data_IF_384652567372
#
_entry.id   IF_384652567372
#
_cell.length_a   1.000
_cell.length_b   1.000
_cell.length_c   1.000
_cell.angle_alpha   90.00
_cell.angle_beta   90.00
_cell.angle_gamma   90.00
#
_symmetry.space_group_name_H-M   'P 1'
#
loop_
_entity.id
_entity.type
_entity.pdbx_description
1 polymer ?
#
# COMPACT_ATOMS: atom_id res chain seq x y z
N UNK A 1 -79.06 -1.65 122.21
CA UNK A 1 -79.39 -0.71 121.42
C UNK A 1 -77.30 -0.32 121.32
N UNK A 2 -76.59 -0.97 122.15
CA UNK A 2 -74.81 -0.63 122.05
C UNK A 2 -74.05 -1.21 121.06
N UNK A 3 -74.86 -2.66 120.91
CA UNK A 3 -73.63 -3.52 119.95
C UNK A 3 -73.64 -2.88 118.93
N UNK A 4 -74.85 -2.74 118.46
CA UNK A 4 -74.94 -2.07 116.81
C UNK A 4 -74.80 -0.85 116.43
N UNK A 5 -74.88 -0.13 117.16
CA UNK A 5 -74.00 0.94 116.97
C UNK A 5 -72.36 0.78 116.75
N UNK A 6 -71.71 -0.16 117.55
CA UNK A 6 -70.25 -0.59 117.29
C UNK A 6 -69.86 -0.81 115.79
N UNK A 7 -70.64 -2.31 115.78
CA UNK A 7 -69.95 -2.92 114.59
C UNK A 7 -70.68 -1.69 112.91
N UNK A 8 -71.23 -0.69 113.55
CA UNK A 8 -71.64 0.16 112.13
C UNK A 8 -69.98 1.26 112.12
N UNK A 9 -69.84 1.46 112.92
CA UNK A 9 -69.14 2.75 112.97
C UNK A 9 -67.22 1.95 112.98
N UNK A 10 -67.03 0.80 112.86
CA UNK A 10 -66.38 0.12 112.85
C UNK A 10 -66.44 -0.06 110.97
N UNK A 11 -67.71 -0.73 110.95
CA UNK A 11 -67.53 -1.18 109.14
C UNK A 11 -67.07 0.88 108.28
N UNK A 12 -67.79 2.15 109.18
CA UNK A 12 -67.26 3.64 108.42
C UNK A 12 -65.55 3.27 108.29
N UNK A 13 -65.14 3.15 109.44
CA UNK A 13 -63.47 3.34 109.48
C UNK A 13 -62.93 2.23 108.73
N UNK A 14 -63.77 1.28 108.17
CA UNK A 14 -63.26 0.10 107.24
C UNK A 14 -63.35 0.70 105.62
N UNK A 15 -64.25 1.58 105.61
CA UNK A 15 -64.91 2.05 104.29
C UNK A 15 -63.66 3.21 104.29
N UNK A 16 -63.28 4.10 105.38
CA UNK A 16 -62.72 5.29 104.94
C UNK A 16 -61.07 4.78 104.84
N UNK A 17 -60.55 3.65 105.28
CA UNK A 17 -59.41 3.15 104.81
C UNK A 17 -59.13 2.74 103.54
N UNK A 18 -60.31 2.07 103.27
CA UNK A 18 -60.47 1.77 101.73
C UNK A 18 -60.61 2.66 100.74
N UNK A 19 -61.21 3.99 101.10
CA UNK A 19 -61.05 4.69 100.52
C UNK A 19 -59.69 5.46 100.05
N UNK A 20 -59.18 5.53 101.32
CA UNK A 20 -57.88 6.59 101.29
C UNK A 20 -56.96 5.40 100.38
N UNK A 21 -57.07 4.04 100.56
CA UNK A 21 -56.48 3.16 99.54
C UNK A 21 -56.50 3.29 97.91
N UNK A 22 -58.06 3.38 97.54
CA UNK A 22 -58.31 3.52 96.81
C UNK A 22 -57.78 5.12 96.04
N UNK A 23 -57.96 6.05 96.81
CA UNK A 23 -57.14 7.09 96.39
C UNK A 23 -55.58 7.33 95.94
N UNK A 24 -54.66 6.87 97.00
CA UNK A 24 -53.31 6.33 96.38
C UNK A 24 -53.54 6.09 95.37
N UNK A 25 -54.07 4.61 94.71
CA UNK A 25 -53.90 3.86 93.35
C UNK A 25 -54.15 4.53 92.32
N UNK A 26 -54.94 5.62 92.51
CA UNK A 26 -55.51 6.47 91.54
C UNK A 26 -54.26 7.13 90.89
N UNK A 27 -54.08 8.02 91.94
CA UNK A 27 -52.95 8.94 92.07
C UNK A 27 -51.41 8.29 91.43
N UNK A 28 -51.19 6.97 91.87
CA UNK A 28 -50.27 6.29 91.48
C UNK A 28 -50.39 5.90 90.06
N UNK A 29 -52.02 5.19 89.49
CA UNK A 29 -51.88 5.68 87.92
C UNK A 29 -51.62 6.77 87.45
N UNK A 30 -52.42 7.23 88.01
CA UNK A 30 -52.33 8.98 86.96
C UNK A 30 -51.02 9.28 86.86
N UNK A 31 -50.11 8.96 87.52
CA UNK A 31 -48.66 9.34 87.48
C UNK A 31 -48.06 8.33 86.80
N UNK A 32 -48.30 6.92 86.65
CA UNK A 32 -48.14 6.03 85.75
C UNK A 32 -48.42 6.29 84.31
N UNK A 33 -49.80 6.95 83.74
CA UNK A 33 -50.48 7.22 83.15
C UNK A 33 -49.56 8.48 82.24
N UNK A 34 -49.39 9.52 82.94
CA UNK A 34 -48.57 10.75 82.52
C UNK A 34 -47.28 9.92 82.45
N UNK A 35 -46.54 9.49 82.77
CA UNK A 35 -45.03 8.68 82.04
C UNK A 35 -45.17 8.14 80.90
N UNK A 36 -46.33 7.46 80.86
CA UNK A 36 -46.24 6.28 79.41
C UNK A 36 -47.00 7.50 78.24
N UNK A 37 -47.90 8.43 78.69
CA UNK A 37 -48.20 9.28 77.99
C UNK A 37 -46.72 10.30 77.27
N UNK A 38 -45.98 10.65 77.88
CA UNK A 38 -45.06 11.63 77.74
C UNK A 38 -43.95 10.55 77.03
N UNK A 39 -43.92 9.40 76.90
CA UNK A 39 -42.60 8.17 76.49
C UNK A 39 -43.70 8.31 75.03
N UNK A 40 -44.90 7.91 74.82
CA UNK A 40 -45.26 8.08 73.87
C UNK A 40 -45.10 9.10 72.89
N UNK A 41 -45.45 10.18 73.63
CA UNK A 41 -45.27 11.68 72.78
C UNK A 41 -43.97 11.94 72.27
N UNK A 42 -42.72 11.55 72.93
CA UNK A 42 -41.99 11.37 72.76
C UNK A 42 -41.37 10.46 71.49
N UNK A 43 -41.60 9.01 71.45
CA UNK A 43 -41.21 8.33 70.67
C UNK A 43 -42.44 9.01 69.36
N UNK A 44 -43.47 9.57 69.43
CA UNK A 44 -44.10 9.93 68.24
C UNK A 44 -43.58 10.72 67.70
N UNK A 45 -42.75 12.10 68.18
CA UNK A 45 -41.97 13.17 67.61
C UNK A 45 -40.82 12.28 67.57
N UNK A 46 -40.48 11.42 67.81
CA UNK A 46 -38.94 10.77 67.06
C UNK A 46 -39.06 9.96 65.74
N UNK A 47 -40.68 9.42 65.87
CA UNK A 47 -40.76 9.02 64.35
C UNK A 47 -41.34 10.19 63.47
N UNK A 48 -41.87 10.94 63.47
CA UNK A 48 -42.03 12.20 62.74
C UNK A 48 -40.43 12.65 61.81
N UNK A 49 -39.76 13.54 63.18
CA UNK A 49 -38.20 13.55 62.56
C UNK A 49 -37.96 12.58 61.92
N UNK A 50 -38.14 11.00 62.12
CA UNK A 50 -37.14 10.45 61.07
C UNK A 50 -37.82 10.23 59.68
N UNK A 51 -39.31 10.02 59.66
CA UNK A 51 -40.31 10.51 58.66
C UNK A 51 -39.80 11.24 57.36
N UNK A 52 -40.03 12.56 58.28
CA UNK A 52 -39.45 13.59 57.01
C UNK A 52 -37.99 13.87 56.75
N UNK A 53 -37.19 13.17 57.27
CA UNK A 53 -35.46 13.05 57.04
C UNK A 53 -35.42 12.40 56.02
N UNK A 54 -36.62 11.27 56.42
CA UNK A 54 -36.45 10.29 54.84
C UNK A 54 -37.02 10.91 53.80
N UNK A 55 -37.94 11.59 53.86
CA UNK A 55 -38.58 12.30 52.90
C UNK A 55 -37.48 12.96 51.68
N UNK A 56 -37.31 13.94 53.12
CA UNK A 56 -35.71 14.71 52.58
C UNK A 56 -34.78 14.07 51.86
N UNK A 57 -34.40 13.01 52.10
CA UNK A 57 -33.52 12.17 51.59
C UNK A 57 -33.63 11.58 50.32
N UNK A 58 -35.17 10.77 49.94
CA UNK A 58 -35.81 10.60 48.85
C UNK A 58 -35.45 11.28 47.85
N UNK A 59 -35.89 12.79 48.24
CA UNK A 59 -36.54 14.14 47.62
C UNK A 59 -34.84 14.43 47.19
N UNK A 60 -34.32 14.55 47.43
CA UNK A 60 -32.41 14.92 46.93
C UNK A 60 -32.15 13.87 46.13
N UNK A 61 -32.40 12.18 46.54
CA UNK A 61 -31.70 11.40 45.47
C UNK A 61 -32.60 11.34 44.27
N UNK A 62 -33.83 11.90 44.01
CA UNK A 62 -34.91 11.55 43.21
C UNK A 62 -34.20 12.92 41.98
N UNK A 63 -33.99 13.93 43.11
CA UNK A 63 -33.63 15.14 41.61
C UNK A 63 -32.35 15.11 41.59
N UNK A 64 -31.31 14.18 41.78
CA UNK A 64 -29.72 13.82 41.94
C UNK A 64 -29.84 12.81 40.54
N UNK A 65 -31.14 11.54 40.62
CA UNK A 65 -31.55 10.66 39.50
C UNK A 65 -32.06 11.93 38.44
N UNK A 66 -32.76 12.29 38.39
CA UNK A 66 -33.42 13.53 37.17
C UNK A 66 -32.29 13.94 36.47
N UNK A 67 -31.09 14.62 37.75
CA UNK A 67 -29.91 15.66 36.94
C UNK A 67 -29.46 14.61 35.84
N UNK A 68 -28.76 13.43 36.51
CA UNK A 68 -28.40 12.42 35.43
C UNK A 68 -28.67 11.69 34.33
N UNK A 69 -30.32 11.73 34.57
CA UNK A 69 -30.88 11.18 33.24
C UNK A 69 -30.95 12.27 32.33
N UNK A 70 -31.14 13.46 32.67
CA UNK A 70 -30.69 14.85 31.62
C UNK A 70 -29.28 14.60 30.88
N UNK A 71 -28.14 14.52 31.69
CA UNK A 71 -27.12 14.29 31.36
C UNK A 71 -26.46 13.18 30.53
N UNK A 72 -27.36 11.93 30.66
CA UNK A 72 -27.25 10.79 30.08
C UNK A 72 -27.98 11.28 28.62
N UNK A 73 -29.12 11.39 28.42
CA UNK A 73 -29.54 12.00 27.46
C UNK A 73 -28.91 13.07 26.41
N UNK A 74 -28.36 13.89 26.99
CA UNK A 74 -27.36 14.79 26.23
C UNK A 74 -26.42 13.94 25.79
N UNK A 75 -25.16 13.30 26.47
CA UNK A 75 -24.51 12.87 26.47
C UNK A 75 -24.85 11.72 24.91
N UNK A 76 -25.98 10.95 25.06
CA UNK A 76 -26.33 10.00 24.09
C UNK A 76 -26.82 10.90 22.74
N UNK A 77 -27.04 11.83 22.57
CA UNK A 77 -27.35 12.87 21.37
C UNK A 77 -26.05 12.97 21.04
N UNK A 78 -25.14 13.82 21.80
CA UNK A 78 -24.14 14.18 21.40
C UNK A 78 -23.06 12.73 20.32
N UNK A 79 -23.05 11.96 20.89
CA UNK A 79 -22.48 10.34 20.46
C UNK A 79 -23.23 10.06 19.25
N UNK A 80 -24.51 10.12 18.89
CA UNK A 80 -25.23 10.16 17.88
C UNK A 80 -25.23 11.00 16.82
N UNK A 81 -25.16 12.26 16.97
CA UNK A 81 -24.56 13.02 15.82
C UNK A 81 -23.51 12.73 15.63
N UNK A 82 -22.06 12.90 16.05
CA UNK A 82 -20.69 12.26 16.06
C UNK A 82 -20.91 10.90 15.16
N UNK A 83 -21.47 9.79 15.35
CA UNK A 83 -21.47 8.79 14.78
C UNK A 83 -22.03 9.60 13.14
N UNK A 84 -23.29 10.28 13.04
CA UNK A 84 -23.79 10.00 11.76
C UNK A 84 -22.58 11.06 11.19
N UNK A 85 -22.63 11.50 11.64
CA UNK A 85 -21.26 13.11 10.79
C UNK A 85 -19.84 11.61 10.62
N UNK A 86 -19.13 10.79 11.37
CA UNK A 86 -18.08 9.84 10.78
C UNK A 86 -19.02 9.13 9.94
N UNK A 87 -20.50 8.67 10.04
CA UNK A 87 -20.22 7.36 8.66
C UNK A 87 -20.75 8.31 7.68
N UNK A 88 -21.31 9.41 7.06
CA UNK A 88 -21.52 10.43 6.06
C UNK A 88 -19.64 10.52 5.93
N UNK A 89 -18.63 11.06 6.30
CA UNK A 89 -17.81 11.02 5.99
C UNK A 89 -16.78 9.84 5.51
N UNK A 90 -17.44 8.90 5.87
CA UNK A 90 -17.04 6.93 5.37
C UNK A 90 -17.79 6.80 4.08
N UNK A 91 -18.90 7.40 4.04
CA UNK A 91 -19.51 7.15 2.52
C UNK A 91 -18.66 8.35 1.44
N UNK A 92 -18.55 9.13 1.54
CA UNK A 92 -17.93 10.06 1.35
C UNK A 92 -16.50 9.69 0.49
N UNK A 93 -15.93 9.35 1.51
CA UNK A 93 -14.40 8.92 1.47
C UNK A 93 -14.75 7.25 0.27
N UNK A 94 -15.57 6.65 0.81
CA UNK A 94 -16.03 5.55 -0.04
C UNK A 94 -16.38 5.61 -1.59
N UNK A 95 -17.09 6.95 -1.78
CA UNK A 95 -17.24 7.22 -3.15
C UNK A 95 -16.07 7.93 -4.10
N UNK A 96 -15.08 8.69 -3.36
CA UNK A 96 -14.11 8.98 -4.06
C UNK A 96 -12.92 7.79 -4.23
N UNK A 97 -12.90 7.23 -3.66
CA UNK A 97 -12.35 5.39 -3.47
C UNK A 97 -12.78 4.68 -5.18
N UNK A 98 -14.25 4.81 -4.85
CA UNK A 98 -14.69 4.15 -5.91
C UNK A 98 -14.17 4.46 -7.23
N UNK A 99 -14.30 5.79 -7.44
CA UNK A 99 -14.12 6.66 -8.53
C UNK A 99 -12.40 6.69 -8.87
N UNK A 100 -11.53 6.40 -7.97
CA UNK A 100 -10.35 6.59 -8.14
C UNK A 100 -10.01 5.28 -8.49
N UNK A 101 -10.67 4.24 -7.99
CA UNK A 101 -10.03 2.87 -8.30
C UNK A 101 -10.57 2.76 -10.00
N UNK A 102 -11.91 2.91 -10.01
CA UNK A 102 -11.95 2.83 -11.72
C UNK A 102 -11.19 3.41 -12.47
N UNK A 103 -10.65 4.78 -12.54
CA UNK A 103 -9.76 5.69 -12.88
C UNK A 103 -8.52 5.17 -13.24
N UNK A 104 -8.32 4.24 -12.08
CA UNK A 104 -6.92 2.99 -11.83
C UNK A 104 -6.99 1.78 -12.92
N UNK A 105 -8.03 1.48 -13.07
CA UNK A 105 -8.60 0.60 -13.53
C UNK A 105 -8.23 0.33 -15.06
N UNK A 106 -9.19 1.90 -16.01
CA UNK A 106 -9.05 2.43 -17.03
C UNK A 106 -7.93 2.47 -17.63
N UNK A 107 -6.72 3.44 -16.83
CA UNK A 107 -5.68 3.86 -17.36
C UNK A 107 -4.87 2.09 -17.09
N UNK A 108 -4.58 1.36 -16.48
CA UNK A 108 -3.90 0.14 -15.88
C UNK A 108 -4.12 -0.62 -17.44
N UNK A 109 -5.69 -0.86 -18.34
CA UNK A 109 -5.78 -1.54 -19.31
C UNK A 109 -5.69 -0.89 -20.33
N UNK A 110 -5.69 0.47 -20.51
CA UNK A 110 -5.17 1.38 -21.68
C UNK A 110 -3.25 1.06 -22.12
N UNK A 111 -3.28 1.10 -20.65
CA UNK A 111 -1.42 1.07 -20.75
C UNK A 111 -1.09 -0.83 -21.34
N UNK A 112 -1.60 -1.81 -20.85
CA UNK A 112 -1.44 -2.99 -21.23
C UNK A 112 -1.86 -3.36 -22.41
N UNK A 113 -3.23 -2.64 -23.08
CA UNK A 113 -3.14 -2.53 -24.39
C UNK A 113 -2.21 -1.39 -25.34
N UNK A 114 -1.66 -0.33 -25.30
CA UNK A 114 -1.04 0.16 -25.64
C UNK A 114 0.42 -0.52 -25.51
N UNK A 115 0.88 -1.57 -24.48
CA UNK A 115 2.13 -2.60 -24.22
C UNK A 115 2.05 -3.83 -25.76
N UNK A 116 0.91 -4.32 -25.76
CA UNK A 116 0.53 -5.66 -26.51
C UNK A 116 0.40 -4.76 -27.76
N UNK A 117 0.18 -3.32 -28.37
CA UNK A 117 0.49 -2.74 -29.65
C UNK A 117 1.66 -2.55 -29.84
N UNK A 118 2.42 -2.24 -29.10
CA UNK A 118 4.01 -1.61 -29.20
C UNK A 118 4.58 -3.01 -29.36
N UNK A 119 4.72 -4.00 -29.13
CA UNK A 119 4.98 -5.06 -28.94
C UNK A 119 4.77 -5.86 -30.56
N UNK A 120 3.86 -5.74 -30.96
CA UNK A 120 3.14 -6.12 -32.21
C UNK A 120 3.86 -5.57 -33.49
N UNK A 121 4.13 -4.41 -33.51
CA UNK A 121 4.56 -3.18 -34.07
C UNK A 121 6.12 -2.94 -34.53
N UNK A 122 6.57 -4.09 -33.00
CA UNK A 122 8.38 -4.11 -33.15
C UNK A 122 8.24 -5.47 -33.72
N UNK A 123 7.75 -6.62 -33.88
CA UNK A 123 7.61 -7.73 -34.66
C UNK A 123 6.99 -7.18 -36.29
N UNK A 124 6.38 -6.83 -36.49
CA UNK A 124 5.83 -6.69 -37.90
C UNK A 124 6.65 -5.58 -38.54
N UNK A 125 8.02 -4.60 -37.60
CA UNK A 125 8.82 -3.86 -38.49
C UNK A 125 10.07 -4.89 -38.68
N UNK A 126 10.16 -5.93 -37.43
CA UNK A 126 11.48 -6.80 -37.71
C UNK A 126 10.97 -7.74 -38.85
N UNK A 127 9.96 -8.46 -39.17
CA UNK A 127 10.03 -8.86 -40.50
C UNK A 127 9.62 -8.35 -41.53
N UNK A 128 9.47 -7.17 -41.71
CA UNK A 128 9.63 -5.94 -42.58
C UNK A 128 11.24 -6.23 -43.18
N UNK A 129 11.60 -5.79 -41.85
CA UNK A 129 13.63 -5.12 -42.07
C UNK A 129 14.27 -6.50 -42.60
N UNK A 130 13.81 -7.69 -42.19
CA UNK A 130 14.31 -8.92 -42.65
C UNK A 130 13.68 -9.38 -44.00
N UNK A 131 12.84 -8.77 -44.74
CA UNK A 131 12.07 -8.64 -45.67
C UNK A 131 13.07 -7.78 -46.80
N UNK A 132 13.25 -6.96 -46.52
CA UNK A 132 14.02 -5.60 -47.31
C UNK A 132 15.80 -6.59 -47.12
N UNK A 133 15.53 -6.54 -46.25
CA UNK A 133 17.62 -7.46 -46.49
C UNK A 133 17.27 -8.55 -47.11
N UNK A 134 16.35 -9.16 -47.32
CA UNK A 134 16.45 -10.49 -48.34
C UNK A 134 16.60 -10.09 -49.79
N UNK A 135 15.61 -8.94 -50.01
CA UNK A 135 15.43 -8.23 -51.30
C UNK A 135 16.99 -7.41 -51.67
N UNK A 136 17.66 -7.06 -50.83
CA UNK A 136 18.85 -5.97 -50.84
C UNK A 136 20.48 -7.46 -51.75
N UNK A 137 19.79 -8.27 -50.79
CA UNK A 137 20.56 -9.62 -51.12
C UNK A 137 20.61 -10.23 -52.44
N UNK A 138 19.36 -10.56 -52.60
CA UNK A 138 19.30 -10.66 -54.06
C UNK A 138 19.38 -9.79 -55.20
N UNK A 139 19.06 -8.30 -54.89
CA UNK A 139 19.31 -7.58 -55.88
C UNK A 139 20.99 -7.51 -56.15
N UNK A 140 21.57 -7.41 -55.28
CA UNK A 140 23.18 -7.42 -55.35
C UNK A 140 24.22 -8.66 -55.91
N UNK A 141 23.25 -10.13 -55.79
CA UNK A 141 23.31 -11.11 -56.67
C UNK A 141 23.27 -11.35 -58.11
N UNK A 142 21.99 -10.26 -58.14
CA UNK A 142 21.64 -10.69 -59.61
C UNK A 142 22.57 -9.19 -60.23
N UNK A 143 22.72 -8.30 -59.90
CA UNK A 143 23.94 -7.20 -60.12
C UNK A 143 25.34 -7.95 -60.10
N UNK A 144 25.76 -8.74 -60.06
CA UNK A 144 27.11 -9.18 -59.08
C UNK A 144 26.81 -10.83 -60.39
N UNK A 145 25.73 -11.12 -61.10
CA UNK A 145 25.77 -11.98 -62.07
C UNK A 145 26.29 -11.43 -63.45
N UNK A 146 26.10 -10.14 -63.57
CA UNK A 146 26.13 -9.29 -65.06
C UNK A 146 28.25 -9.47 -65.14
N UNK A 147 28.51 -10.69 -65.48
CA UNK A 147 30.02 -10.62 -65.70
C UNK A 147 30.51 -9.90 -66.70
N UNK A 148 30.84 -8.51 -66.66
CA UNK A 148 31.59 -7.36 -67.67
C UNK A 148 33.00 -7.76 -68.34
N UNK A 149 33.02 -8.34 -69.67
CA UNK A 149 34.46 -8.74 -70.16
C UNK A 149 35.47 -7.49 -69.67
N UNK A 150 36.62 -8.05 -69.76
CA UNK A 150 37.86 -7.65 -69.15
C UNK A 150 37.81 -6.13 -70.22
N UNK A 151 37.47 -6.56 -71.85
CA UNK A 151 37.78 -5.75 -72.76
C UNK A 151 36.31 -4.29 -73.06
N UNK A 152 35.36 -4.36 -71.81
CA UNK A 152 34.33 -3.11 -71.82
C UNK A 152 34.75 -2.07 -70.63
N UNK A 153 35.85 -2.92 -69.75
CA UNK A 153 36.29 -2.04 -68.98
C UNK A 153 37.36 -1.10 -69.24
N UNK A 154 36.54 0.25 -69.81
CA UNK A 154 37.61 1.03 -70.15
C UNK A 154 38.01 1.73 -69.34
N UNK A 155 37.35 1.86 -67.90
CA UNK A 155 38.60 2.76 -66.75
C UNK A 155 38.82 1.86 -65.47
N UNK A 156 39.77 2.60 -65.11
CA UNK A 156 40.49 2.11 -63.71
C UNK A 156 39.27 2.43 -62.40
N UNK A 157 38.64 0.75 -61.95
CA UNK A 157 37.53 0.91 -61.38
C UNK A 157 37.54 1.48 -59.85
N UNK A 158 38.64 2.01 -59.65
CA UNK A 158 39.15 3.36 -58.71
C UNK A 158 38.78 4.58 -58.93
N UNK A 159 39.83 5.19 -59.73
CA UNK A 159 40.01 6.74 -59.95
C UNK A 159 39.39 6.88 -61.10
N UNK A 160 38.76 5.83 -61.85
CA UNK A 160 38.55 6.21 -63.28
C UNK A 160 39.54 6.62 -64.26
N UNK A 161 40.65 6.70 -64.22
CA UNK A 161 41.80 6.65 -65.61
C UNK A 161 41.36 5.70 -66.83
N UNK A 162 41.09 6.34 -67.70
CA UNK A 162 41.42 5.63 -68.82
C UNK A 162 42.19 4.87 -69.09
N UNK A 163 42.11 3.37 -69.39
CA UNK A 163 42.99 2.37 -70.04
C UNK A 163 43.02 2.47 -71.23
N UNK A 164 44.91 2.64 -71.85
CA UNK A 164 45.36 2.76 -73.16
C UNK A 164 46.38 2.30 -73.48
N UNK A 165 47.15 2.43 -74.04
CA UNK A 165 48.65 1.75 -74.52
C UNK A 165 49.87 2.05 -73.45
N UNK A 166 49.48 3.25 -72.81
CA UNK A 166 50.28 3.63 -71.45
C UNK A 166 49.80 2.97 -70.02
N UNK A 167 48.47 2.44 -70.02
CA UNK A 167 47.60 2.54 -68.56
C UNK A 167 47.36 1.04 -68.82
N UNK A 168 48.00 0.09 -68.57
CA UNK A 168 48.05 -1.40 -68.74
C UNK A 168 46.78 -1.65 -67.00
N UNK A 169 45.91 -2.49 -67.37
CA UNK A 169 44.79 -3.36 -67.16
C UNK A 169 45.48 -4.12 -65.71
N UNK A 170 44.90 -4.22 -64.86
CA UNK A 170 45.34 -5.11 -63.65
C UNK A 170 44.25 -5.77 -62.28
N UNK A 171 44.11 -6.70 -62.40
CA UNK A 171 42.96 -7.57 -61.98
C UNK A 171 43.24 -7.67 -60.19
N UNK A 172 42.74 -7.42 -59.40
CA UNK A 172 42.72 -7.40 -57.79
C UNK A 172 41.86 -8.87 -57.90
N UNK A 173 42.91 -10.27 -56.97
CA UNK A 173 42.40 -11.34 -57.19
C UNK A 173 41.34 -11.62 -55.64
N UNK A 174 41.02 -10.65 -55.09
CA UNK A 174 39.77 -11.10 -54.14
C UNK A 174 38.57 -10.28 -54.40
N UNK A 175 38.36 -9.28 -55.16
CA UNK A 175 36.96 -8.60 -55.70
C UNK A 175 36.98 -8.74 -57.10
N UNK A 176 37.79 -9.01 -58.08
CA UNK A 176 38.12 -9.69 -59.67
C UNK A 176 37.91 -8.43 -60.40
N UNK A 177 38.00 -7.30 -60.01
CA UNK A 177 37.84 -5.89 -60.27
C UNK A 177 39.03 -4.78 -61.45
N UNK A 178 39.23 -4.57 -62.64
CA UNK A 178 40.41 -3.95 -62.67
C UNK A 178 40.88 -3.13 -62.37
N UNK A 179 41.91 -2.70 -62.37
CA UNK A 179 42.66 -1.32 -61.72
C UNK A 179 43.93 -0.94 -62.66
N UNK A 180 43.94 0.27 -62.51
CA UNK A 180 45.48 1.00 -62.77
C UNK A 180 46.82 0.22 -62.03
N UNK A 181 47.91 0.44 -62.25
CA UNK A 181 48.81 0.13 -61.19
C UNK A 181 48.59 1.03 -59.61
N UNK A 182 48.66 2.26 -59.73
CA UNK A 182 48.23 2.79 -58.52
C UNK A 182 47.06 2.31 -57.61
N UNK A 183 45.99 2.14 -58.29
CA UNK A 183 44.93 1.51 -57.28
C UNK A 183 45.11 -0.07 -56.76
N UNK A 184 45.96 -0.73 -57.65
CA UNK A 184 46.35 -2.55 -57.02
C UNK A 184 47.97 -2.32 -56.94
N UNK A 185 48.80 -1.46 -56.20
CA UNK A 185 50.06 -1.71 -56.00
C UNK A 185 50.25 -2.50 -54.76
N UNK A 186 49.26 -3.66 -53.77
CA UNK A 186 49.21 -4.15 -53.00
C UNK A 186 49.61 -5.48 -53.06
N UNK A 187 50.22 -6.49 -52.29
CA UNK A 187 50.44 -7.66 -52.66
C UNK A 187 50.28 -8.93 -51.57
N UNK A 188 49.53 -9.62 -51.57
CA UNK A 188 49.52 -10.66 -50.37
C UNK A 188 50.06 -11.85 -50.50
N UNK A 189 49.99 -12.07 -49.38
CA UNK A 189 50.66 -13.71 -49.54
C UNK A 189 49.27 -14.93 -48.87
N UNK A 190 49.62 -15.91 -49.80
CA UNK A 190 48.09 -17.00 -49.91
C UNK A 190 48.19 -17.95 -48.46
N UNK A 191 47.21 -18.18 -48.39
CA UNK A 191 46.84 -19.04 -47.05
C UNK A 191 47.58 -19.66 -46.67
N UNK A 192 48.54 -20.47 -47.55
CA UNK A 192 49.69 -21.75 -46.95
C UNK A 192 51.54 -21.09 -46.84
N UNK A 193 52.00 -20.92 -45.76
CA UNK A 193 53.14 -20.89 -46.06
C UNK A 193 54.00 -21.12 -47.24
N UNK A 194 54.81 -20.58 -48.00
CA UNK A 194 55.65 -20.32 -49.26
C UNK A 194 54.24 -20.29 -50.70
N UNK A 195 52.97 -19.62 -50.22
CA UNK A 195 52.36 -19.33 -51.20
C UNK A 195 52.69 -18.51 -52.25
N UNK A 196 52.67 -17.91 -53.53
CA UNK A 196 52.65 -17.18 -54.14
C UNK A 196 52.13 -15.83 -53.76
N UNK A 197 52.86 -14.41 -53.75
CA UNK A 197 51.87 -13.71 -53.35
C UNK A 197 51.08 -13.24 -54.68
N UNK A 198 49.36 -12.31 -54.60
CA UNK A 198 48.88 -12.16 -55.37
C UNK A 198 48.13 -10.28 -54.55
N UNK A 199 48.00 -9.45 -55.91
CA UNK A 199 47.64 -8.38 -56.29
C UNK A 199 46.06 -8.25 -55.78
N UNK A 200 46.25 -7.17 -55.15
CA UNK A 200 44.91 -6.76 -55.05
C UNK A 200 44.64 -5.23 -54.58
N UNK A 201 43.66 -4.96 -54.67
CA UNK A 201 42.97 -3.49 -54.90
C UNK A 201 43.27 -2.80 -52.92
N UNK A 202 43.36 -1.39 -53.31
CA UNK A 202 43.77 -0.85 -52.30
C UNK A 202 42.52 -1.16 -51.21
N UNK A 203 41.30 -0.67 -51.73
CA UNK A 203 39.55 -1.07 -50.75
C UNK A 203 39.97 -2.51 -50.53
N UNK A 204 40.44 -3.23 -50.59
CA UNK A 204 40.60 -4.86 -50.55
C UNK A 204 41.80 -4.86 -48.97
N UNK A 205 42.91 -4.47 -49.45
CA UNK A 205 43.73 -4.03 -48.57
C UNK A 205 43.55 -3.71 -47.55
N UNK A 206 43.04 -2.58 -47.53
CA UNK A 206 42.17 -1.78 -46.13
C UNK A 206 41.15 -2.65 -45.53
N UNK A 207 40.25 -3.21 -45.82
CA UNK A 207 39.79 -4.58 -45.45
C UNK A 207 40.42 -5.45 -44.80
N UNK A 208 40.98 -5.76 -45.17
CA UNK A 208 42.06 -7.43 -44.90
C UNK A 208 42.79 -6.80 -43.24
N UNK A 209 43.15 -5.57 -43.58
CA UNK A 209 43.93 -4.44 -42.55
C UNK A 209 42.77 -4.47 -41.25
N UNK A 210 41.58 -3.70 -41.78
CA UNK A 210 40.46 -3.85 -40.23
C UNK A 210 40.24 -5.36 -40.02
N UNK A 211 40.23 -5.97 -40.26
CA UNK A 211 40.02 -7.32 -40.50
C UNK A 211 40.60 -8.28 -38.83
N UNK A 212 42.38 -7.86 -39.45
CA UNK A 212 43.59 -8.23 -38.77
C UNK A 212 43.67 -7.55 -37.40
N UNK A 213 42.98 -6.57 -37.41
CA UNK A 213 43.10 -5.13 -35.85
C UNK A 213 42.27 -5.39 -34.77
N UNK A 214 41.14 -6.07 -35.45
CA UNK A 214 40.25 -6.48 -33.94
C UNK A 214 40.45 -7.64 -33.34
N UNK A 215 40.68 -7.28 -31.88
CA UNK A 215 40.87 -8.60 -30.97
C UNK A 215 39.61 -9.29 -30.83
N UNK A 216 39.96 -10.76 -31.14
CA UNK A 216 38.61 -11.51 -31.13
C UNK A 216 37.57 -11.38 -32.38
N UNK A 217 37.96 -12.66 -32.99
CA UNK A 217 37.18 -12.75 -34.15
C UNK A 217 35.94 -13.89 -33.47
N UNK A 218 34.52 -12.49 -33.65
CA UNK A 218 33.69 -13.00 -33.61
C UNK A 218 32.33 -13.04 -34.82
N UNK A 219 32.39 -13.01 -35.10
CA UNK A 219 31.27 -12.60 -36.56
C UNK A 219 30.22 -12.07 -36.11
N UNK A 220 29.83 -11.01 -36.94
CA UNK A 220 27.95 -10.36 -36.52
C UNK A 220 27.18 -11.43 -36.16
N UNK A 221 27.40 -12.63 -37.02
CA UNK A 221 26.12 -13.74 -36.84
C UNK A 221 26.16 -14.28 -35.50
N UNK A 222 26.97 -14.54 -34.21
CA UNK A 222 27.33 -14.91 -33.17
C UNK A 222 26.35 -14.30 -32.05
N UNK A 223 26.07 -13.11 -32.18
CA UNK A 223 25.16 -11.92 -31.12
C UNK A 223 23.91 -12.47 -31.16
N UNK A 224 23.13 -12.67 -32.30
CA UNK A 224 21.61 -13.16 -32.47
C UNK A 224 21.30 -14.14 -31.93
N UNK A 225 21.95 -15.42 -31.92
CA UNK A 225 21.52 -16.71 -31.18
C UNK A 225 22.24 -16.96 -29.84
N UNK A 226 22.25 -16.07 -29.21
CA UNK A 226 22.25 -15.89 -27.32
C UNK A 226 21.41 -15.51 -26.85
N UNK A 227 19.98 -15.39 -27.28
CA UNK A 227 18.99 -14.63 -26.48
C UNK A 227 17.59 -15.60 -27.13
N UNK A 228 17.99 -16.87 -27.00
CA UNK A 228 16.14 -17.65 -26.73
C UNK A 228 17.14 -18.75 -25.77
N UNK A 229 16.96 -18.56 -24.55
CA UNK A 229 16.12 -19.67 -23.15
C UNK A 229 16.53 -19.36 -22.35
N UNK A 230 16.27 -18.56 -20.87
CA UNK A 230 15.66 -18.75 -20.10
C UNK A 230 14.65 -18.09 -19.12
N UNK A 231 13.49 -18.54 -18.34
CA UNK A 231 12.95 -18.58 -17.56
C UNK A 231 11.74 -17.66 -17.37
N UNK A 232 10.32 -17.55 -17.97
CA UNK A 232 9.39 -17.86 -17.41
C UNK A 232 9.47 -18.16 -15.78
N UNK A 233 9.44 -17.54 -15.03
CA UNK A 233 8.99 -17.59 -13.48
C UNK A 233 9.61 -16.75 -12.62
N UNK A 234 8.60 -16.46 -12.13
CA UNK A 234 9.00 -15.32 -10.40
C UNK A 234 9.43 -13.73 -10.89
N UNK A 235 8.08 -13.15 -11.02
CA UNK A 235 8.53 -11.55 -10.60
C UNK A 235 6.72 -11.04 -9.28
N UNK A 236 7.48 -12.22 -8.49
CA UNK A 236 6.77 -12.03 -6.74
C UNK A 236 7.68 -10.91 -6.19
N UNK A 237 6.60 -9.55 -6.28
CA UNK A 237 7.23 -8.20 -6.12
C UNK A 237 7.07 -8.39 -4.20
N UNK A 238 8.23 -8.98 -3.43
CA UNK A 238 8.22 -8.75 -2.21
C UNK A 238 8.55 -7.71 -1.72
N UNK A 239 7.43 -6.59 -1.02
CA UNK A 239 7.88 -5.10 -0.58
C UNK A 239 8.75 -5.74 0.54
N UNK A 240 10.00 -4.85 0.33
CA UNK A 240 10.52 -4.88 1.99
C UNK A 240 10.53 -4.45 2.59
N UNK A 241 10.10 -4.23 4.04
CA UNK A 241 10.08 -3.27 4.67
C UNK A 241 10.89 -1.96 5.26
N UNK A 242 10.86 -0.66 4.90
CA UNK A 242 12.33 0.25 5.24
C UNK A 242 12.51 0.02 6.61
N UNK A 243 14.13 0.22 6.67
CA UNK A 243 14.99 -0.30 7.98
C UNK A 243 14.78 1.68 8.47
N UNK A 244 13.88 1.84 9.33
CA UNK A 244 14.44 3.30 10.39
C UNK A 244 15.50 2.92 11.15
N UNK A 245 16.22 4.59 10.92
CA UNK A 245 18.17 5.05 11.26
C UNK A 245 17.52 4.67 12.64
N UNK A 246 18.90 4.37 13.62
CA UNK A 246 19.05 3.80 14.55
C UNK A 246 19.28 5.14 15.42
N UNK A 247 18.42 5.28 16.84
CA UNK A 247 18.38 6.17 17.61
C UNK A 247 19.32 5.98 18.97
N UNK A 248 20.43 6.77 18.98
CA UNK A 248 21.54 6.72 19.96
C UNK A 248 20.99 6.64 21.16
N UNK A 249 21.14 5.80 21.93
CA UNK A 249 21.03 5.66 23.19
C UNK A 249 22.10 7.13 23.65
N UNK A 250 21.68 8.07 24.68
CA UNK A 250 22.20 8.77 25.48
C UNK A 250 21.95 8.48 27.48
N UNK A 251 22.18 7.67 27.55
CA UNK A 251 22.39 7.65 29.04
C UNK A 251 22.87 8.68 29.83
N UNK A 252 22.25 9.15 30.60
CA UNK A 252 22.39 9.41 31.75
C UNK A 252 21.92 10.17 33.06
N UNK A 253 21.84 9.86 34.43
CA UNK A 253 21.24 10.08 35.88
C UNK A 253 21.10 11.68 35.59
N UNK A 254 19.87 11.98 36.25
CA UNK A 254 19.37 12.32 37.79
C UNK A 254 18.54 11.71 38.75
#
# INVERSE_FOLDING_TARGET
>A
MSIERSTTTDKIKNYENDIVKHESLIEHKDSLFNELQQKYDEQTKHLQLIQEQHLSYSNEQNKQIELLKIELEQSTKLLENERISMENERIKQSKIQEKLEASLNEVTLDFEEMKRRLVKAIREKAELFNSIHSYEIKLEEEQSRKWVPDEDVLNCTKCNTVFGWTVRRHHCRQCQKIFCFYCSNNWIQGSKLNSPQYRICDFCNEKLLKESLTPNGITYNDALNNHETKDETDLSFEVRPERLPPTTDTQSTS
#
